data_IF_078656515962
#
_entry.id   IF_078656515962
#
_cell.length_a   1.000
_cell.length_b   1.000
_cell.length_c   1.000
_cell.angle_alpha   90.00
_cell.angle_beta   90.00
_cell.angle_gamma   90.00
#
_symmetry.space_group_name_H-M   'P 1'
#
loop_
_entity.id
_entity.type
_entity.pdbx_description
1 polymer ?
#
# COMPACT_ATOMS: atom_id res chain seq x y z
N UNK A 1 -27.79 -9.20 -38.50
CA UNK A 1 -28.06 -8.08 -36.83
C UNK A 1 -26.82 -7.84 -36.50
N UNK A 2 -26.47 -6.34 -36.28
CA UNK A 2 -25.70 -5.66 -35.82
C UNK A 2 -25.17 -6.42 -34.05
N UNK A 3 -24.57 -7.03 -33.72
CA UNK A 3 -24.12 -7.45 -32.17
C UNK A 3 -22.99 -6.45 -31.89
N UNK A 4 -23.16 -5.18 -31.32
CA UNK A 4 -22.05 -4.40 -31.22
C UNK A 4 -22.85 -3.01 -30.34
N UNK A 5 -22.66 -3.33 -29.16
CA UNK A 5 -21.52 -2.83 -27.95
C UNK A 5 -22.29 -3.02 -26.34
N UNK A 6 -21.42 -4.59 -25.90
CA UNK A 6 -21.54 -4.65 -24.82
C UNK A 6 -21.43 -3.55 -23.97
N UNK A 7 -21.79 -2.87 -22.94
CA UNK A 7 -21.76 -1.59 -22.07
C UNK A 7 -20.52 -1.78 -21.63
N UNK A 8 -19.48 -1.11 -21.58
CA UNK A 8 -18.30 -1.17 -20.90
C UNK A 8 -18.39 -1.01 -19.45
N UNK A 9 -19.13 -1.80 -18.36
CA UNK A 9 -19.08 -2.11 -17.09
C UNK A 9 -18.62 -0.68 -16.32
N UNK A 10 -17.21 -0.48 -16.60
CA UNK A 10 -16.97 0.04 -16.10
C UNK A 10 -17.81 1.48 -15.80
N UNK A 11 -17.94 1.66 -16.96
CA UNK A 11 -19.04 3.19 -16.93
C UNK A 11 -20.42 3.28 -15.93
N UNK A 12 -20.18 1.90 -14.97
CA UNK A 12 -21.23 2.03 -14.19
C UNK A 12 -20.18 2.36 -12.64
N UNK A 13 -19.07 2.29 -12.50
CA UNK A 13 -18.20 2.92 -11.40
C UNK A 13 -18.63 4.61 -11.55
N UNK A 14 -18.04 4.79 -10.44
CA UNK A 14 -17.79 6.49 -9.88
C UNK A 14 -16.51 6.65 -10.85
N UNK A 15 -16.20 8.31 -11.04
CA UNK A 15 -14.97 8.16 -12.16
C UNK A 15 -14.47 8.47 -11.26
N UNK A 16 -14.19 8.00 -9.91
CA UNK A 16 -12.30 7.36 -9.25
C UNK A 16 -12.30 6.35 -9.44
N UNK A 17 -12.87 5.42 -9.21
CA UNK A 17 -13.24 3.73 -8.87
C UNK A 17 -13.04 3.48 -10.61
N UNK A 18 -13.68 4.01 -11.65
CA UNK A 18 -13.45 4.03 -12.53
C UNK A 18 -11.63 3.92 -13.36
N UNK A 19 -11.13 5.50 -12.38
CA UNK A 19 -9.69 5.70 -12.79
C UNK A 19 -9.03 4.81 -12.11
N UNK A 20 -9.11 4.21 -11.00
CA UNK A 20 -8.14 2.99 -10.37
C UNK A 20 -8.67 1.69 -10.83
N UNK A 21 -9.80 1.34 -11.87
CA UNK A 21 -9.80 0.12 -12.17
C UNK A 21 -8.63 0.20 -13.42
N UNK A 22 -9.06 1.09 -13.69
CA UNK A 22 -7.88 1.27 -15.05
C UNK A 22 -6.50 1.58 -15.19
N UNK A 23 -6.00 1.89 -13.66
CA UNK A 23 -4.39 2.32 -12.88
C UNK A 23 -4.08 0.72 -12.92
N UNK A 24 -5.10 -0.13 -12.11
CA UNK A 24 -4.57 -1.52 -12.27
C UNK A 24 -4.19 -2.57 -13.63
N UNK A 25 -5.43 -2.21 -14.04
CA UNK A 25 -5.25 -2.79 -15.87
C UNK A 25 -4.07 -2.53 -16.32
N UNK A 26 -3.79 -0.59 -15.76
CA UNK A 26 -2.06 -0.89 -16.65
C UNK A 26 -1.00 -1.65 -15.90
N UNK A 27 -1.45 -1.66 -14.30
CA UNK A 27 0.17 -2.23 -13.91
C UNK A 27 0.26 -3.79 -13.67
N UNK A 28 -0.99 -4.33 -14.74
CA UNK A 28 -1.14 -5.72 -15.20
C UNK A 28 -0.20 -5.83 -16.94
N UNK A 29 0.04 -4.63 -17.05
CA UNK A 29 0.44 -5.03 -18.25
C UNK A 29 2.29 -5.71 -18.27
N UNK A 30 3.07 -5.81 -17.37
CA UNK A 30 3.95 -6.87 -17.14
C UNK A 30 3.64 -8.32 -17.11
N UNK A 31 2.11 -8.85 -16.86
CA UNK A 31 2.12 -10.48 -17.15
C UNK A 31 1.41 -10.29 -17.77
N UNK A 32 1.71 -9.65 -19.05
CA UNK A 32 0.51 -10.09 -20.15
C UNK A 32 0.72 -11.11 -21.06
N UNK A 33 1.97 -12.00 -20.88
CA UNK A 33 2.67 -12.96 -21.53
C UNK A 33 2.04 -14.15 -20.30
N UNK A 34 2.01 -14.07 -18.96
CA UNK A 34 1.37 -14.97 -18.30
C UNK A 34 -0.15 -14.95 -18.22
N UNK A 35 -1.11 -13.97 -18.31
CA UNK A 35 -2.34 -14.27 -18.42
C UNK A 35 -2.94 -14.77 -19.85
N UNK A 36 -1.72 -14.53 -20.83
CA UNK A 36 -2.13 -15.22 -22.42
C UNK A 36 -1.71 -16.05 -22.53
N UNK A 37 -1.16 -16.60 -21.86
CA UNK A 37 -0.75 -18.05 -22.03
C UNK A 37 -1.95 -19.21 -21.30
N UNK A 38 -2.76 -18.75 -20.32
CA UNK A 38 -3.30 -19.21 -19.31
C UNK A 38 -4.76 -19.75 -20.00
N UNK A 39 -5.45 -20.89 -20.03
CA UNK A 39 -6.57 -21.59 -20.82
C UNK A 39 -7.57 -20.71 -20.05
N UNK A 40 -8.19 -19.88 -18.91
CA UNK A 40 -8.53 -18.85 -18.67
C UNK A 40 -8.14 -17.11 -18.38
N UNK A 41 -8.24 -16.53 -19.59
CA UNK A 41 -7.30 -15.00 -19.79
C UNK A 41 -8.06 -14.40 -18.03
N UNK A 42 -9.29 -14.10 -18.11
CA UNK A 42 -9.93 -13.67 -17.56
C UNK A 42 -9.82 -13.77 -16.41
N UNK A 43 -9.82 -15.26 -15.71
CA UNK A 43 -9.26 -15.70 -14.36
C UNK A 43 -7.72 -15.04 -14.21
N UNK A 44 -6.82 -15.31 -15.14
CA UNK A 44 -5.72 -15.02 -14.81
C UNK A 44 -5.24 -13.56 -14.86
N UNK A 45 -5.98 -12.43 -15.32
CA UNK A 45 -6.08 -11.65 -15.46
C UNK A 45 -6.18 -11.00 -13.40
N UNK A 46 -7.87 -11.40 -13.56
CA UNK A 46 -7.59 -11.39 -12.05
C UNK A 46 -6.74 -11.77 -11.10
N UNK A 47 -6.46 -12.89 -11.29
CA UNK A 47 -5.26 -13.18 -10.42
C UNK A 47 -3.76 -11.93 -10.29
N UNK A 48 -3.76 -12.21 -11.48
CA UNK A 48 -2.33 -10.70 -11.62
C UNK A 48 -2.81 -9.46 -10.57
N UNK A 49 -4.42 -9.05 -11.19
CA UNK A 49 -4.89 -8.06 -10.49
C UNK A 49 -4.58 -8.25 -8.51
N UNK A 50 -4.71 -9.72 -7.88
CA UNK A 50 -4.78 -9.79 -6.71
C UNK A 50 -2.96 -9.95 -6.20
N UNK A 51 -2.60 -10.07 -7.37
CA UNK A 51 -0.75 -10.25 -6.82
C UNK A 51 -0.40 -8.98 -6.53
N UNK A 52 -0.85 -7.88 -7.72
CA UNK A 52 -0.33 -6.88 -8.04
C UNK A 52 -0.97 -5.74 -6.77
N UNK A 53 -2.24 -6.05 -6.18
CA UNK A 53 -2.40 -5.52 -5.05
C UNK A 53 -1.84 -6.21 -3.34
N UNK A 54 -1.88 -7.05 -3.62
CA UNK A 54 -0.75 -7.54 -2.53
C UNK A 54 0.67 -7.21 -2.48
N UNK A 55 1.03 -7.23 -3.52
CA UNK A 55 2.89 -6.32 -3.16
C UNK A 55 2.57 -4.78 -2.90
N UNK A 56 1.55 -4.24 -3.49
CA UNK A 56 1.36 -2.87 -2.93
C UNK A 56 0.57 -2.45 -1.27
N UNK A 57 0.14 -3.32 -1.10
CA UNK A 57 -0.37 -3.60 0.40
C UNK A 57 0.81 -3.94 1.30
N UNK A 58 1.66 -5.04 0.87
CA UNK A 58 3.33 -5.61 1.38
C UNK A 58 4.13 -4.16 1.19
N UNK A 59 4.32 -3.37 0.25
CA UNK A 59 4.93 -2.07 0.20
C UNK A 59 4.43 -0.90 1.23
N UNK A 60 3.47 -0.58 1.27
CA UNK A 60 2.70 0.14 2.20
C UNK A 60 2.79 -0.34 4.00
N UNK A 61 2.80 -1.41 4.15
CA UNK A 61 3.12 -2.25 5.58
C UNK A 61 4.09 -1.97 6.10
N UNK A 62 5.22 -2.43 4.89
CA UNK A 62 6.78 -2.19 5.21
C UNK A 62 7.22 -0.66 5.39
N UNK A 63 6.64 0.66 5.30
CA UNK A 63 6.95 1.78 4.88
C UNK A 63 5.92 2.45 6.41
N UNK A 64 4.92 1.53 6.86
CA UNK A 64 4.20 1.78 8.26
C UNK A 64 4.64 1.55 9.19
N UNK A 65 5.30 0.09 9.43
CA UNK A 65 6.31 -0.49 10.02
C UNK A 65 7.90 0.44 10.28
N UNK A 66 8.17 0.89 9.06
CA UNK A 66 10.14 1.62 9.13
C UNK A 66 9.29 3.13 10.23
N UNK A 67 7.73 3.59 9.92
CA UNK A 67 7.91 4.60 10.65
C UNK A 67 7.17 4.48 12.23
N UNK A 68 6.41 3.14 12.55
CA UNK A 68 7.04 2.60 13.88
C UNK A 68 8.11 2.81 14.52
N UNK A 69 8.98 1.90 13.58
CA UNK A 69 10.15 1.56 14.55
C UNK A 69 11.05 3.00 13.94
N UNK A 70 10.82 4.29 13.62
CA UNK A 70 11.43 6.03 13.96
C UNK A 70 10.23 6.73 14.82
N UNK A 71 8.99 5.94 14.93
CA UNK A 71 8.40 7.30 16.18
C UNK A 71 8.62 6.40 17.43
N UNK A 72 8.66 5.12 17.53
CA UNK A 72 9.64 5.06 19.01
C UNK A 72 11.16 4.91 19.43
N UNK A 73 11.57 5.23 18.50
CA UNK A 73 13.14 5.89 18.65
C UNK A 73 12.78 7.38 19.08
N UNK A 74 12.13 8.27 18.73
CA UNK A 74 11.90 9.26 18.91
C UNK A 74 11.48 9.47 20.32
N UNK A 75 10.50 8.21 20.82
CA UNK A 75 9.53 8.30 21.93
C UNK A 75 11.07 8.32 23.19
N UNK A 76 11.71 7.12 22.80
CA UNK A 76 12.92 6.14 23.89
C UNK A 76 13.52 7.70 23.79
N UNK A 77 14.36 8.35 22.95
CA UNK A 77 15.54 9.47 22.95
C UNK A 77 15.07 10.28 23.89
N UNK A 78 13.27 10.63 23.78
CA UNK A 78 12.66 11.84 24.69
C UNK A 78 12.43 11.36 26.19
N UNK A 79 11.96 10.03 26.17
CA UNK A 79 12.25 9.97 27.68
C UNK A 79 13.63 9.55 28.28
N UNK A 80 14.96 9.49 27.34
CA UNK A 80 15.68 9.53 28.11
C UNK A 80 16.39 10.64 28.51
N UNK A 81 16.17 11.54 27.42
CA UNK A 81 16.61 13.35 27.73
C UNK A 81 15.69 13.90 28.61
N UNK A 82 14.68 13.62 29.18
CA UNK A 82 13.64 14.00 30.20
C UNK A 82 14.28 13.35 31.68
N UNK A 83 14.76 12.46 31.68
CA UNK A 83 14.96 11.54 32.48
C UNK A 83 16.97 11.92 33.02
N UNK A 84 17.50 12.33 32.06
CA UNK A 84 18.72 12.72 32.34
C UNK A 84 18.11 14.53 32.96
N UNK A 85 17.44 15.24 32.36
CA UNK A 85 16.98 16.03 33.14
C UNK A 85 16.43 15.99 34.21
N UNK A 86 15.65 15.94 34.47
CA UNK A 86 14.70 14.85 35.98
C UNK A 86 16.46 14.89 36.83
N UNK A 87 17.31 14.19 37.00
CA UNK A 87 18.52 13.23 37.42
C UNK A 87 19.82 14.25 37.88
N UNK A 88 19.74 15.43 36.97
CA UNK A 88 20.30 17.23 36.63
C UNK A 88 19.50 17.65 37.80
N UNK A 89 18.30 17.81 37.66
CA UNK A 89 17.30 18.81 38.51
C UNK A 89 17.66 18.26 40.15
N UNK A 90 17.21 17.20 40.15
CA UNK A 90 17.47 16.33 41.76
C UNK A 90 18.87 16.87 42.10
N UNK A 91 19.92 16.53 41.55
CA UNK A 91 21.49 16.58 42.49
C UNK A 91 21.75 18.04 42.27
N UNK A 92 20.97 19.18 42.00
CA UNK A 92 21.35 20.56 42.11
C UNK A 92 20.46 20.83 43.63
N UNK A 93 19.28 19.84 43.64
CA UNK A 93 17.97 20.32 44.83
C UNK A 93 19.08 19.50 46.12
N UNK A 94 20.26 18.46 45.78
CA UNK A 94 20.97 17.89 47.06
C UNK A 94 21.85 18.80 47.52
N UNK A 95 22.74 19.68 46.73
CA UNK A 95 23.82 20.69 46.97
C UNK A 95 23.50 22.32 47.60
#
# INVERSE_FOLDING_TARGET
MLIKREADWKTLLTPKDEKRMNDIIKNLEGYKTAFRSAEDVKIAQLWCAVLELKKENAALYSKTKKLEGFFNAIIEKYIEDKKKQEDMLTSLEEF
#
